data_IF_856410895080
#
_entry.id   IF_856410895080
#
_cell.length_a   1.000
_cell.length_b   1.000
_cell.length_c   1.000
_cell.angle_alpha   90.00
_cell.angle_beta   90.00
_cell.angle_gamma   90.00
#
_symmetry.space_group_name_H-M   'P 1'
#
loop_
_entity.id
_entity.type
_entity.pdbx_description
1 polymer ?
#
# COMPACT_ATOMS: atom_id res chain seq x y z
N UNK A 1 3.21 -16.18 -31.54
CA UNK A 1 2.30 -15.20 -31.04
C UNK A 1 3.28 -14.49 -29.89
N UNK A 2 3.58 -13.15 -30.43
CA UNK A 2 4.17 -13.12 -28.80
C UNK A 2 3.49 -12.19 -27.83
N UNK A 3 3.57 -12.42 -26.41
CA UNK A 3 2.72 -12.17 -25.43
C UNK A 3 3.45 -10.34 -25.52
N UNK A 4 2.11 -9.62 -24.80
CA UNK A 4 2.77 -8.70 -24.52
C UNK A 4 3.94 -8.62 -23.24
N UNK A 5 4.65 -8.55 -23.28
CA UNK A 5 6.40 -7.94 -22.11
C UNK A 5 5.59 -6.76 -21.56
N UNK A 6 5.28 -7.33 -20.07
CA UNK A 6 4.36 -6.02 -19.05
C UNK A 6 5.97 -5.04 -19.14
N UNK A 7 5.41 -3.64 -19.51
CA UNK A 7 6.63 -2.84 -18.94
C UNK A 7 6.94 -2.76 -18.28
N UNK A 8 8.33 -2.71 -17.62
CA UNK A 8 8.81 -3.06 -16.16
C UNK A 8 8.69 -1.41 -15.50
N UNK A 9 7.51 -1.07 -15.28
CA UNK A 9 7.21 -0.40 -14.22
C UNK A 9 8.70 -0.25 -13.10
N UNK A 10 9.26 0.61 -12.78
CA UNK A 10 10.39 0.96 -11.81
C UNK A 10 9.41 0.54 -10.43
N UNK A 11 10.06 0.08 -9.53
CA UNK A 11 9.35 -0.82 -8.49
C UNK A 11 8.50 0.47 -7.92
N UNK A 12 7.65 0.19 -7.41
CA UNK A 12 6.82 1.36 -6.47
C UNK A 12 7.05 1.45 -4.99
N UNK A 13 7.68 2.40 -5.22
CA UNK A 13 8.35 3.05 -3.84
C UNK A 13 8.01 3.76 -2.27
N UNK A 14 6.74 4.25 -3.53
CA UNK A 14 5.05 5.05 -2.19
C UNK A 14 4.03 5.02 -2.33
N UNK A 15 3.04 4.84 -1.73
CA UNK A 15 1.65 4.86 -2.28
C UNK A 15 1.16 5.77 -0.98
N UNK A 16 0.55 7.16 -1.52
CA UNK A 16 0.16 7.94 0.10
C UNK A 16 -1.38 8.15 -0.86
N UNK A 17 -2.16 7.61 0.46
CA UNK A 17 -3.47 7.76 0.07
C UNK A 17 -4.53 8.75 1.00
N UNK A 18 -4.69 10.21 -0.01
CA UNK A 18 -5.19 11.28 0.79
C UNK A 18 -7.07 11.12 0.41
N UNK A 19 -7.82 11.65 1.44
CA UNK A 19 -9.01 11.57 1.43
C UNK A 19 -9.66 10.60 0.13
N UNK A 20 -9.58 9.75 0.38
CA UNK A 20 -9.58 8.27 -0.29
C UNK A 20 -10.86 7.11 0.69
N UNK A 21 -11.66 7.48 1.37
CA UNK A 21 -12.40 6.92 2.66
C UNK A 21 -13.16 5.85 1.98
N UNK A 22 -12.98 5.47 0.89
CA UNK A 22 -13.78 4.44 -0.03
C UNK A 22 -12.93 3.15 -0.31
N UNK A 23 -11.45 3.48 -0.04
CA UNK A 23 -10.51 2.48 -0.84
C UNK A 23 -10.11 1.93 0.81
N UNK A 24 -11.24 0.39 0.25
CA UNK A 24 -10.83 -0.45 1.85
C UNK A 24 -9.48 -1.67 1.09
N UNK A 25 -8.79 -1.78 -0.16
CA UNK A 25 -8.61 -2.15 -0.04
C UNK A 25 -6.72 -1.66 -1.24
N UNK A 26 -6.13 -2.33 -0.75
CA UNK A 26 -4.86 -2.00 -1.67
C UNK A 26 -4.64 -2.97 -2.49
N UNK A 27 -4.25 -1.80 -3.89
CA UNK A 27 -4.10 -2.76 -5.26
C UNK A 27 -2.18 -3.27 -5.41
N UNK A 28 -2.25 -4.08 -3.67
CA UNK A 28 -0.27 -4.27 -3.21
C UNK A 28 -0.71 -5.87 -2.96
N UNK A 29 0.49 -6.72 -3.28
CA UNK A 29 0.65 -7.94 -3.26
C UNK A 29 1.47 -7.59 -2.02
N UNK A 30 1.24 -8.96 -0.93
CA UNK A 30 1.83 -9.26 0.24
C UNK A 30 3.35 -8.97 -0.44
N UNK A 31 4.05 -9.94 -1.88
CA UNK A 31 5.50 -9.90 -1.94
C UNK A 31 5.73 -7.94 -2.46
N UNK A 32 4.96 -6.98 -2.37
CA UNK A 32 5.61 -5.92 -2.23
C UNK A 32 6.07 -5.36 -1.00
N UNK A 33 5.06 -5.52 0.12
CA UNK A 33 5.71 -5.70 1.48
C UNK A 33 7.08 -6.28 1.83
N UNK A 34 7.59 -7.15 1.25
CA UNK A 34 8.62 -8.21 1.64
C UNK A 34 10.03 -7.79 1.00
N UNK A 35 9.82 -7.22 -0.78
CA UNK A 35 11.08 -7.10 -1.20
C UNK A 35 11.33 -5.63 -1.80
N UNK A 36 10.15 -4.69 -1.27
CA UNK A 36 10.50 -3.20 -2.18
C UNK A 36 10.52 -2.44 -1.18
N UNK A 37 10.60 -2.35 0.12
CA UNK A 37 10.86 -1.43 0.98
C UNK A 37 10.04 -0.66 0.67
N UNK A 38 8.52 -0.50 0.55
CA UNK A 38 7.62 0.24 0.29
C UNK A 38 7.18 1.12 1.37
N UNK A 39 6.91 2.41 0.89
CA UNK A 39 6.09 3.43 2.23
C UNK A 39 4.36 3.37 1.78
N UNK A 40 3.74 3.50 2.64
CA UNK A 40 2.59 3.75 2.99
C UNK A 40 2.03 4.64 3.36
N UNK A 41 1.38 5.86 2.64
CA UNK A 41 1.14 6.85 4.05
C UNK A 41 -0.45 6.95 3.71
N UNK A 42 -1.27 7.61 4.82
CA UNK A 42 -2.37 8.09 4.67
C UNK A 42 -3.05 7.96 6.42
N UNK A 43 -4.01 8.33 6.79
CA UNK A 43 -4.71 8.60 7.69
C UNK A 43 -4.70 7.37 8.55
N UNK A 44 -4.35 7.27 9.93
CA UNK A 44 -4.17 6.28 10.54
C UNK A 44 -5.96 5.69 10.30
N UNK A 45 -6.98 6.47 10.76
CA UNK A 45 -8.55 5.66 10.51
C UNK A 45 -8.94 4.97 9.07
N UNK A 46 -8.03 5.72 7.94
CA UNK A 46 -8.58 5.02 6.90
C UNK A 46 -7.37 3.45 6.92
N UNK A 47 -6.29 3.68 7.90
CA UNK A 47 -5.46 2.16 7.68
C UNK A 47 -6.47 1.31 8.82
N UNK A 48 -6.76 1.48 9.77
CA UNK A 48 -7.56 0.94 10.41
C UNK A 48 -8.47 0.05 10.00
N UNK A 49 -9.30 0.61 9.10
CA UNK A 49 -10.19 0.39 8.29
C UNK A 49 -10.00 -0.09 6.85
N UNK A 50 -9.05 -0.64 6.74
CA UNK A 50 -8.55 -1.57 5.05
C UNK A 50 -9.26 -2.94 5.77
N UNK A 51 -8.95 -3.38 4.71
CA UNK A 51 -9.83 -4.88 4.44
C UNK A 51 -8.61 -5.73 4.07
N UNK A 52 -7.87 -6.42 5.05
CA UNK A 52 -6.70 -7.05 4.58
C UNK A 52 -7.09 -8.42 3.87
N UNK A 53 -6.31 -9.25 3.05
CA UNK A 53 -6.89 -10.76 2.60
C UNK A 53 -6.39 -11.69 3.96
N UNK A 54 -5.61 -11.32 4.75
CA UNK A 54 -5.26 -12.18 5.93
C UNK A 54 -4.71 -11.68 6.74
N UNK A 55 -4.60 -11.93 7.99
CA UNK A 55 -3.64 -11.25 9.61
C UNK A 55 -1.99 -11.27 8.89
N UNK A 56 -1.46 -12.07 7.82
CA UNK A 56 -0.31 -12.37 7.88
C UNK A 56 0.50 -11.33 7.02
N UNK A 57 -1.08 -10.88 5.88
CA UNK A 57 -0.62 -9.81 4.93
C UNK A 57 -0.71 -8.27 5.17
N UNK A 58 -1.81 -7.72 6.33
CA UNK A 58 -1.72 -7.20 7.22
C UNK A 58 -0.01 -6.80 8.04
N UNK A 59 0.32 -8.17 9.13
CA UNK A 59 1.65 -8.00 9.48
C UNK A 59 2.58 -7.66 8.50
N UNK A 60 2.60 -8.07 7.42
CA UNK A 60 3.65 -7.75 5.86
C UNK A 60 3.49 -6.60 6.22
N UNK A 61 2.53 -5.94 5.59
CA UNK A 61 2.44 -4.23 5.43
C UNK A 61 2.39 -3.31 7.00
N UNK A 62 2.51 -3.60 8.06
CA UNK A 62 2.56 -2.63 9.24
C UNK A 62 3.71 -1.84 9.62
N UNK A 63 4.82 -2.62 9.06
CA UNK A 63 6.27 -1.73 8.86
C UNK A 63 6.27 -0.75 7.60
N UNK A 64 5.64 -0.93 7.03
CA UNK A 64 5.16 -0.21 5.96
C UNK A 64 4.56 1.14 5.82
N UNK A 65 3.89 1.06 6.98
CA UNK A 65 3.04 2.63 7.02
C UNK A 65 3.55 3.73 8.00
N UNK A 66 3.27 5.04 7.53
CA UNK A 66 3.20 5.91 8.14
C UNK A 66 2.54 6.95 8.01
N UNK A 67 1.50 7.25 9.47
CA UNK A 67 0.32 7.79 9.47
C UNK A 67 0.53 9.33 8.94
N UNK A 68 -0.27 10.32 8.63
CA UNK A 68 0.15 11.72 7.99
C UNK A 68 -0.90 12.35 9.03
N UNK A 69 -1.02 12.11 10.00
CA UNK A 69 -1.93 12.33 10.93
C UNK A 69 -1.18 13.65 11.11
N UNK A 70 -2.21 15.27 11.37
CA UNK A 70 -1.86 16.27 11.95
C UNK A 70 -0.40 16.88 11.06
N UNK A 71 -0.03 16.11 9.92
CA UNK A 71 0.52 17.07 8.54
C UNK A 71 -0.30 17.88 8.20
N UNK A 72 -0.57 19.22 8.50
CA UNK A 72 -1.56 20.52 7.54
C UNK A 72 -0.90 20.20 5.95
N UNK A 73 -1.74 20.39 5.24
CA UNK A 73 -1.26 20.15 3.75
C UNK A 73 -1.94 21.72 3.22
#
# INVERSE_FOLDING_TARGET
MSSPKPLPFPPLKEVKVIRCDKLKKLPLDSNSAKERKIVIRGYREWWEQLQWENEATQNAFLPCFRSIDGVRY
#
